data_IF_742977173238
#
_entry.id   IF_742977173238
#
_cell.length_a   1.000
_cell.length_b   1.000
_cell.length_c   1.000
_cell.angle_alpha   90.00
_cell.angle_beta   90.00
_cell.angle_gamma   90.00
#
_symmetry.space_group_name_H-M   'P 1'
#
loop_
_entity.id
_entity.type
_entity.pdbx_description
1 polymer ?
#
# COMPACT_ATOMS: atom_id res chain seq x y z
N UNK A 1 -29.20 40.50 -13.62
CA UNK A 1 -29.78 40.22 -14.96
C UNK A 1 -29.93 39.04 -14.66
N UNK A 2 -30.55 38.13 -14.82
CA UNK A 2 -30.45 36.46 -15.02
C UNK A 2 -30.68 35.79 -16.71
N UNK A 3 -29.38 35.86 -16.82
CA UNK A 3 -29.13 35.43 -18.40
C UNK A 3 -29.95 34.41 -18.71
N UNK A 4 -30.69 34.28 -19.64
CA UNK A 4 -31.97 33.62 -19.57
C UNK A 4 -31.16 32.10 -20.84
N UNK A 5 -30.58 31.50 -20.61
CA UNK A 5 -30.06 30.17 -20.54
C UNK A 5 -30.69 29.65 -22.20
N UNK A 6 -30.07 29.35 -23.00
CA UNK A 6 -30.68 28.99 -24.78
C UNK A 6 -31.07 27.49 -24.32
N UNK A 7 -32.49 27.21 -24.89
CA UNK A 7 -32.46 25.25 -24.78
C UNK A 7 -31.18 24.61 -25.12
N UNK A 8 -30.37 24.97 -26.12
CA UNK A 8 -28.89 24.15 -25.73
C UNK A 8 -28.40 24.20 -25.28
N UNK A 9 -27.92 25.59 -24.27
CA UNK A 9 -27.23 25.22 -22.86
C UNK A 9 -27.38 24.58 -21.98
N UNK A 10 -29.15 24.21 -21.62
CA UNK A 10 -29.58 23.55 -20.48
C UNK A 10 -29.83 22.52 -21.15
N UNK A 11 -29.35 21.57 -22.23
CA UNK A 11 -29.26 20.77 -22.87
C UNK A 11 -27.89 20.07 -22.31
N UNK A 12 -26.98 20.76 -22.79
CA UNK A 12 -25.52 20.62 -22.35
C UNK A 12 -25.08 20.43 -21.11
N UNK A 13 -25.69 21.09 -19.76
CA UNK A 13 -25.42 21.25 -18.29
C UNK A 13 -26.43 20.22 -18.31
N UNK A 14 -27.68 19.57 -18.40
CA UNK A 14 -28.03 18.13 -18.16
C UNK A 14 -27.51 16.97 -18.56
N UNK A 15 -26.62 17.09 -20.18
CA UNK A 15 -25.66 15.90 -19.97
C UNK A 15 -24.26 16.08 -19.84
N UNK A 16 -23.92 17.41 -19.22
CA UNK A 16 -22.54 17.43 -18.02
C UNK A 16 -22.88 16.82 -16.82
N UNK A 17 -24.06 16.99 -16.26
CA UNK A 17 -24.39 16.54 -14.92
C UNK A 17 -24.45 15.46 -14.82
N UNK A 18 -25.39 14.65 -15.93
CA UNK A 18 -25.29 13.25 -15.84
C UNK A 18 -24.37 12.53 -16.41
N UNK A 19 -22.84 12.92 -16.74
CA UNK A 19 -21.90 12.33 -17.22
C UNK A 19 -21.22 12.45 -15.87
N UNK A 20 -21.02 13.53 -14.85
CA UNK A 20 -20.24 13.47 -13.78
C UNK A 20 -20.74 12.57 -12.79
N UNK A 21 -22.14 12.21 -12.80
CA UNK A 21 -23.00 11.39 -11.89
C UNK A 21 -22.50 10.04 -12.40
N UNK A 22 -22.58 9.49 -13.51
CA UNK A 22 -22.35 8.29 -14.10
C UNK A 22 -20.50 8.36 -13.87
N UNK A 23 -19.70 8.82 -14.47
CA UNK A 23 -18.17 8.60 -13.66
C UNK A 23 -18.27 8.57 -12.00
N UNK A 24 -18.51 9.59 -11.26
CA UNK A 24 -18.59 9.69 -10.18
C UNK A 24 -19.70 8.47 -9.16
N UNK A 25 -20.18 7.95 -10.27
CA UNK A 25 -20.72 6.21 -9.55
C UNK A 25 -20.14 5.46 -9.68
N UNK A 26 -19.32 5.00 -11.41
CA UNK A 26 -18.39 4.39 -11.58
C UNK A 26 -16.86 4.25 -10.41
N UNK A 27 -16.76 5.38 -10.38
CA UNK A 27 -15.70 5.37 -9.32
C UNK A 27 -15.88 5.38 -8.10
N UNK A 28 -17.20 5.49 -7.74
CA UNK A 28 -17.38 4.75 -6.32
C UNK A 28 -17.51 3.76 -6.11
N UNK A 29 -18.50 2.70 -7.01
CA UNK A 29 -18.29 1.36 -7.24
C UNK A 29 -17.08 0.27 -7.16
N UNK A 30 -16.24 0.64 -8.28
CA UNK A 30 -14.86 0.66 -8.44
C UNK A 30 -14.04 0.51 -6.81
N UNK A 31 -14.29 1.88 -6.49
CA UNK A 31 -13.85 2.17 -5.11
C UNK A 31 -14.11 1.17 -3.95
N UNK A 32 -15.55 0.46 -4.12
CA UNK A 32 -16.09 0.15 -3.36
C UNK A 32 -15.83 -1.72 -3.01
N UNK A 33 -15.82 -2.23 -4.39
CA UNK A 33 -15.71 -3.66 -5.00
C UNK A 33 -14.31 -4.07 -5.24
N UNK A 34 -13.42 -3.24 -5.96
CA UNK A 34 -12.07 -3.65 -6.36
C UNK A 34 -11.47 -4.46 -5.31
N UNK A 35 -11.20 -3.59 -4.07
CA UNK A 35 -10.67 -4.23 -2.83
C UNK A 35 -11.08 -5.12 -1.62
N UNK A 36 -12.34 -5.86 -1.81
CA UNK A 36 -13.09 -6.44 -1.14
C UNK A 36 -12.46 -7.77 -0.99
N UNK A 37 -11.12 -8.36 -1.17
CA UNK A 37 -10.63 -9.41 -1.36
C UNK A 37 -10.07 -9.62 -0.08
N UNK A 38 -10.19 -10.42 0.90
CA UNK A 38 -9.26 -10.37 2.40
C UNK A 38 -8.23 -11.09 1.54
N UNK A 39 -7.10 -10.25 1.64
CA UNK A 39 -5.81 -10.53 1.20
C UNK A 39 -5.08 -11.71 2.30
N UNK A 40 -4.91 -13.09 1.52
CA UNK A 40 -4.30 -13.82 2.20
C UNK A 40 -2.54 -13.94 2.44
N UNK A 41 -1.92 -13.30 1.52
CA UNK A 41 -0.92 -12.81 1.28
C UNK A 41 -0.47 -11.26 1.31
N UNK A 42 0.81 -10.36 2.15
CA UNK A 42 1.22 -9.12 1.97
C UNK A 42 2.75 -9.17 1.74
N UNK A 43 2.73 -8.67 0.75
CA UNK A 43 4.55 -9.11 -0.01
C UNK A 43 4.90 -8.04 -0.04
N UNK A 44 6.02 -7.67 0.63
CA UNK A 44 7.15 -6.58 0.80
C UNK A 44 8.11 -6.61 -0.19
N UNK A 45 7.94 -5.60 -0.73
CA UNK A 45 9.53 -5.34 -1.94
C UNK A 45 10.04 -4.34 -1.63
N UNK A 46 11.55 -4.52 -1.58
CA UNK A 46 12.44 -3.47 -1.25
C UNK A 46 12.92 -3.19 -2.87
N UNK A 47 14.04 -2.13 -3.34
CA UNK A 47 14.43 -1.57 -4.67
C UNK A 47 13.85 -1.83 -5.65
N UNK A 48 14.17 -2.28 -6.82
CA UNK A 48 13.82 -2.73 -8.43
C UNK A 48 13.65 -4.31 -7.76
N UNK A 49 13.79 -5.13 -7.10
CA UNK A 49 13.27 -6.38 -7.09
C UNK A 49 11.81 -6.65 -7.61
N UNK A 50 11.61 -8.18 -8.23
CA UNK A 50 10.17 -8.54 -8.58
C UNK A 50 10.29 -9.38 -7.24
N UNK A 51 11.21 -10.09 -7.16
CA UNK A 51 10.87 -11.06 -5.67
C UNK A 51 11.17 -10.55 -4.11
N UNK A 52 9.77 -10.51 -3.61
CA UNK A 52 9.57 -10.13 -2.17
C UNK A 52 10.50 -10.15 -1.55
N UNK A 53 11.12 -9.28 -0.53
CA UNK A 53 12.32 -9.24 0.69
C UNK A 53 11.48 -10.18 1.79
N UNK A 54 10.25 -9.95 2.14
CA UNK A 54 9.51 -10.63 3.24
C UNK A 54 7.62 -10.76 2.74
N UNK A 55 7.66 -11.84 2.92
CA UNK A 55 6.00 -12.00 2.24
C UNK A 55 5.78 -12.41 4.03
N UNK A 56 4.19 -11.71 4.22
CA UNK A 56 3.72 -12.01 5.65
C UNK A 56 2.32 -12.92 4.97
N UNK A 57 2.22 -13.82 5.61
CA UNK A 57 0.98 -14.88 5.20
C UNK A 57 0.33 -15.14 6.26
N UNK A 58 -1.29 -14.35 6.01
CA UNK A 58 -2.06 -14.40 7.15
C UNK A 58 -2.99 -15.55 7.48
N UNK A 59 -3.25 -16.70 6.57
CA UNK A 59 -3.31 -17.62 6.74
C UNK A 59 -2.89 -18.86 7.36
N UNK A 60 -1.49 -18.50 7.56
CA UNK A 60 -0.46 -19.84 8.18
C UNK A 60 -0.02 -19.00 9.47
N UNK A 61 -0.36 -17.85 9.66
CA UNK A 61 0.10 -17.08 10.59
C UNK A 61 1.63 -16.34 10.83
N UNK A 62 2.16 -16.32 9.90
CA UNK A 62 3.80 -16.60 9.73
C UNK A 62 4.12 -15.54 9.05
N UNK A 63 5.33 -14.79 9.12
CA UNK A 63 6.52 -13.53 8.13
C UNK A 63 7.52 -14.47 7.71
N UNK A 64 8.16 -14.60 6.54
CA UNK A 64 9.14 -15.32 5.85
C UNK A 64 9.85 -14.27 5.34
N UNK A 65 11.46 -14.33 5.53
CA UNK A 65 12.07 -13.38 4.99
C UNK A 65 12.83 -14.09 3.99
N UNK A 66 12.79 -13.47 2.63
CA UNK A 66 13.12 -14.77 1.56
C UNK A 66 14.67 -14.07 1.11
N UNK A 67 14.97 -12.98 1.42
CA UNK A 67 16.40 -12.36 1.51
C UNK A 67 16.93 -11.30 2.43
N UNK A 68 17.76 -11.37 2.76
CA UNK A 68 18.60 -9.79 3.45
C UNK A 68 18.63 -9.14 2.04
N UNK A 69 19.12 -7.61 2.95
CA UNK A 69 19.76 -6.30 2.53
C UNK A 69 20.90 -5.81 2.04
N UNK A 70 21.42 -6.15 0.87
CA UNK A 70 22.89 -5.54 0.79
C UNK A 70 23.05 -4.16 1.11
N UNK A 71 23.41 -3.86 2.91
CA UNK A 71 23.59 -2.89 3.35
C UNK A 71 25.21 -2.81 3.73
N UNK A 72 25.19 -1.17 3.52
CA UNK A 72 26.89 -1.24 3.95
C UNK A 72 27.25 -0.99 5.33
N UNK A 73 28.44 -1.66 5.36
CA UNK A 73 29.48 -1.99 6.78
C UNK A 73 29.24 -1.10 7.54
N UNK A 74 29.26 0.42 7.31
CA UNK A 74 28.26 1.26 8.11
C UNK A 74 27.10 0.72 9.63
N UNK A 75 26.28 -0.11 8.63
CA UNK A 75 25.63 -0.61 9.26
C UNK A 75 25.49 -2.08 10.04
N UNK A 76 25.54 -1.59 11.60
CA UNK A 76 25.68 -2.85 12.33
C UNK A 76 24.58 -4.46 12.32
N UNK A 77 23.44 -4.31 11.55
CA UNK A 77 22.40 -4.91 11.80
C UNK A 77 21.93 -5.32 10.21
N UNK A 78 21.38 -6.75 10.28
CA UNK A 78 21.15 -7.57 9.04
C UNK A 78 19.61 -7.25 8.71
N UNK A 79 18.92 -6.85 7.92
CA UNK A 79 17.46 -5.98 7.86
C UNK A 79 17.53 -7.30 5.97
N UNK A 80 16.20 -7.58 6.50
CA UNK A 80 14.95 -7.22 7.20
C UNK A 80 14.96 -7.94 9.11
N UNK A 81 14.31 -6.73 9.25
CA UNK A 81 14.63 -7.47 11.09
C UNK A 81 13.27 -7.68 11.62
N UNK A 82 12.62 -8.92 12.08
CA UNK A 82 11.07 -9.16 12.12
C UNK A 82 11.45 -9.42 13.30
N UNK A 83 9.93 -8.75 14.01
CA UNK A 83 9.92 -8.89 15.37
C UNK A 83 8.73 -9.17 15.86
N UNK A 84 8.42 -10.23 15.86
CA UNK A 84 7.02 -11.42 16.26
C UNK A 84 6.33 -10.41 17.81
N UNK A 85 7.07 -10.40 18.28
CA UNK A 85 6.52 -9.92 19.45
C UNK A 85 5.69 -8.52 19.33
N UNK A 86 6.15 -7.64 18.69
CA UNK A 86 5.46 -6.63 18.47
C UNK A 86 4.74 -6.32 16.97
N UNK A 87 4.79 -7.57 16.15
CA UNK A 87 4.47 -7.35 14.67
C UNK A 87 4.87 -6.68 13.83
N UNK A 88 6.12 -6.42 13.82
CA UNK A 88 7.06 -5.59 12.87
C UNK A 88 7.88 -6.01 12.44
N UNK A 89 7.62 -5.47 11.11
CA UNK A 89 9.46 -5.43 10.24
C UNK A 89 10.06 -4.42 10.30
N UNK A 90 11.23 -4.52 9.95
CA UNK A 90 12.27 -3.23 9.78
C UNK A 90 12.89 -3.52 8.58
N UNK A 91 12.73 -2.65 7.33
CA UNK A 91 13.52 -2.25 6.44
C UNK A 91 14.68 -0.84 6.83
N UNK A 92 15.63 -1.22 5.89
CA UNK A 92 16.59 0.00 5.27
C UNK A 92 16.18 0.74 4.32
N UNK A 93 15.64 1.62 4.20
CA UNK A 93 14.76 2.68 3.33
C UNK A 93 16.36 3.31 2.03
N UNK A 94 15.63 3.55 1.43
CA UNK A 94 16.77 4.01 0.35
C UNK A 94 16.64 5.50 0.65
N UNK A 95 15.77 6.13 1.00
CA UNK A 95 15.93 7.92 1.33
C UNK A 95 17.03 7.74 2.72
N UNK A 96 17.78 9.05 2.34
CA UNK A 96 18.92 9.51 2.91
C UNK A 96 18.95 10.81 3.28
N UNK A 97 19.09 10.88 4.78
CA UNK A 97 18.98 12.32 5.12
C UNK A 97 20.16 12.32 6.04
N UNK A 98 20.71 13.77 5.56
CA UNK A 98 22.44 13.76 5.80
C UNK A 98 23.49 12.80 5.30
N UNK A 99 22.98 12.15 4.36
CA UNK A 99 23.86 10.70 3.93
C UNK A 99 23.24 9.20 4.69
N UNK A 100 22.28 9.39 5.54
CA UNK A 100 22.15 8.03 6.29
C UNK A 100 20.67 7.50 5.88
N UNK A 101 21.24 6.32 5.80
CA UNK A 101 20.12 5.77 4.82
C UNK A 101 18.68 5.35 6.24
N UNK A 102 17.55 6.14 6.16
CA UNK A 102 16.23 5.82 7.28
C UNK A 102 15.97 4.30 7.09
N UNK A 103 15.15 4.10 8.66
CA UNK A 103 14.75 2.69 8.64
C UNK A 103 12.78 3.82 8.22
N UNK A 104 12.31 2.13 8.21
CA UNK A 104 11.10 1.67 7.76
C UNK A 104 10.21 0.74 8.63
N UNK A 105 9.90 1.16 9.04
CA UNK A 105 9.00 0.21 9.78
C UNK A 105 7.36 -0.09 9.66
N UNK A 106 6.96 -1.42 9.09
CA UNK A 106 5.99 -2.23 8.54
C UNK A 106 5.22 -2.77 9.94
N UNK A 107 4.25 -2.66 10.23
CA UNK A 107 3.68 -3.14 11.59
C UNK A 107 1.95 -4.02 10.86
N UNK A 108 2.14 -5.11 11.27
CA UNK A 108 1.24 -6.30 10.50
C UNK A 108 0.51 -6.83 11.58
N UNK A 109 -0.68 -7.10 11.02
CA UNK A 109 -1.98 -7.57 11.98
C UNK A 109 -2.76 -8.55 11.33
N UNK A 110 -2.34 -10.09 11.85
CA UNK A 110 -2.90 -11.40 11.66
C UNK A 110 -4.19 -11.31 11.23
N UNK A 111 -5.17 -10.80 12.63
CA UNK A 111 -6.17 -10.83 12.84
C UNK A 111 -7.43 -9.54 11.81
N UNK A 112 -6.80 -8.90 11.82
CA UNK A 112 -7.76 -7.61 10.52
C UNK A 112 -6.75 -7.99 9.59
N UNK A 113 -6.27 -9.25 9.29
CA UNK A 113 -5.16 -8.85 7.84
C UNK A 113 -4.55 -7.59 6.79
N UNK A 114 -4.35 -6.98 7.66
CA UNK A 114 -3.98 -5.65 7.81
C UNK A 114 -2.32 -5.27 8.37
N UNK A 115 -1.81 -4.28 7.22
CA UNK A 115 -0.60 -3.92 6.79
C UNK A 115 -0.45 -2.24 7.23
N UNK A 116 0.33 -1.67 8.30
CA UNK A 116 0.38 -0.39 8.30
C UNK A 116 1.93 -0.17 8.10
N UNK A 117 2.31 1.24 7.57
CA UNK A 117 3.37 1.30 7.64
C UNK A 117 3.88 2.27 9.22
N UNK A 118 4.30 2.47 10.31
CA UNK A 118 4.04 3.19 11.63
C UNK A 118 5.30 4.25 12.00
N UNK A 119 6.58 3.97 11.29
CA UNK A 119 7.51 4.93 11.04
C UNK A 119 8.26 5.08 9.77
N UNK A 120 8.87 5.91 9.47
CA UNK A 120 8.88 6.12 8.02
C UNK A 120 9.83 7.35 8.56
N UNK A 121 10.92 8.21 7.72
CA UNK A 121 11.67 9.61 7.50
C UNK A 121 11.75 9.68 6.16
N UNK A 122 10.32 9.88 5.24
CA UNK A 122 10.69 10.33 4.16
C UNK A 122 9.66 11.61 3.65
N UNK A 123 9.81 12.98 2.56
CA UNK A 123 9.05 13.52 2.53
C UNK A 123 7.87 13.88 2.68
N UNK A 124 7.43 14.33 3.64
CA UNK A 124 5.97 15.04 4.11
C UNK A 124 5.65 13.39 4.89
N UNK A 125 6.50 12.26 5.34
CA UNK A 125 6.05 11.12 5.80
C UNK A 125 4.41 10.84 5.21
N UNK A 126 4.75 10.90 4.05
CA UNK A 126 3.14 10.04 3.13
C UNK A 126 2.40 8.82 3.73
N UNK A 127 3.61 7.61 3.91
CA UNK A 127 3.34 6.40 3.86
C UNK A 127 2.87 6.19 5.10
N UNK A 128 3.49 6.78 6.11
CA UNK A 128 2.80 6.27 7.71
C UNK A 128 1.61 7.09 7.67
N UNK A 129 1.22 8.20 7.16
CA UNK A 129 -0.18 8.41 6.79
C UNK A 129 -1.29 8.27 6.31
N UNK A 130 -0.71 7.13 5.08
CA UNK A 130 -1.68 6.09 4.57
C UNK A 130 -2.60 5.43 5.57
N UNK A 131 -1.90 5.23 6.49
CA UNK A 131 -2.89 4.25 7.19
C UNK A 131 -2.64 2.66 7.02
N UNK A 132 -3.42 2.07 7.51
CA UNK A 132 -3.86 0.44 8.18
C UNK A 132 -4.27 0.07 6.53
N UNK A 133 -3.94 -0.96 5.57
CA UNK A 133 -4.17 -1.27 4.54
C UNK A 133 -4.58 -2.70 4.50
N UNK A 134 -5.82 -3.34 4.05
CA UNK A 134 -5.86 -4.54 3.91
C UNK A 134 -6.45 -5.74 2.99
N UNK A 135 -5.80 -4.60 1.49
CA UNK A 135 -5.40 -5.18 0.19
C UNK A 135 -5.49 -4.31 -0.62
N UNK A 136 -5.19 -2.42 -0.55
CA UNK A 136 -4.87 -1.91 -1.53
C UNK A 136 -3.20 -1.76 -1.18
N UNK A 137 -2.32 -1.28 -2.45
CA UNK A 137 -1.12 -1.69 -2.32
C UNK A 137 -0.50 -0.23 -1.44
N UNK A 138 0.79 -0.36 -0.16
CA UNK A 138 1.44 0.99 0.47
C UNK A 138 2.52 1.11 -0.70
N UNK A 139 2.60 2.25 -1.06
CA UNK A 139 3.95 2.83 -2.02
C UNK A 139 4.76 3.88 -1.38
N UNK A 140 5.66 3.59 -0.94
CA UNK A 140 6.78 4.88 -0.41
C UNK A 140 7.75 4.56 -1.23
N UNK A 141 7.56 5.93 -2.16
CA UNK A 141 8.47 5.69 -3.74
C UNK A 141 10.09 6.49 -2.77
N UNK A 142 10.26 7.27 -2.23
CA UNK A 142 11.62 7.42 -1.91
C UNK A 142 12.74 6.71 -1.42
N UNK A 143 12.20 5.60 0.06
CA UNK A 143 12.41 4.71 0.46
C UNK A 143 12.49 3.42 -0.62
N UNK A 144 11.96 3.41 -1.76
CA UNK A 144 11.43 2.15 -2.84
C UNK A 144 11.15 1.14 -2.07
N UNK A 145 10.21 1.19 -1.13
CA UNK A 145 9.49 -0.12 -0.51
C UNK A 145 7.91 -0.26 -0.85
N UNK A 146 7.52 -1.36 -1.12
CA UNK A 146 6.25 -1.39 -1.96
C UNK A 146 5.45 -2.74 -1.45
N UNK A 147 4.44 -2.36 -0.32
CA UNK A 147 3.76 -3.83 -0.34
C UNK A 147 2.29 -3.79 -1.13
N UNK A 148 2.51 -5.31 -1.21
CA UNK A 148 1.48 -5.85 -2.40
C UNK A 148 0.76 -6.53 -1.67
N UNK A 149 -0.41 -6.79 -2.13
CA UNK A 149 -1.52 -8.00 -1.89
C UNK A 149 -2.27 -8.94 -2.23
N UNK A 150 -1.72 -10.54 -2.04
CA UNK A 150 -2.52 -11.10 -3.19
C UNK A 150 -3.53 -11.94 -2.37
N UNK A 151 -4.43 -12.26 -3.18
CA UNK A 151 -5.62 -13.12 -3.16
C UNK A 151 -5.70 -14.39 -3.67
N UNK A 152 -5.19 -15.27 -2.81
CA UNK A 152 -5.49 -16.81 -3.40
C UNK A 152 -6.54 -17.06 -3.73
N UNK A 153 -6.62 -17.65 -5.36
CA UNK A 153 -7.61 -16.84 -6.00
C UNK A 153 -8.13 -19.24 -5.90
N UNK A 154 -7.70 -20.17 -5.47
CA UNK A 154 -8.27 -20.97 -4.97
C UNK A 154 -9.33 -21.89 -4.50
N UNK A 155 -9.97 -20.74 -3.91
CA UNK A 155 -11.64 -21.00 -3.39
C UNK A 155 -12.68 -20.60 -3.87
N UNK A 156 -12.70 -20.83 -5.67
CA UNK A 156 -14.02 -20.73 -6.08
C UNK A 156 -13.91 -22.19 -7.30
N UNK A 157 -13.79 -23.51 -6.72
CA UNK A 157 -14.55 -24.59 -7.03
C UNK A 157 -15.22 -25.31 -6.27
N UNK A 158 -16.22 -25.15 -5.95
CA UNK A 158 -17.72 -25.99 -6.04
C UNK A 158 -18.83 -25.92 -6.79
#
# INVERSE_FOLDING_TARGET
MKAKLSVKSKRDILLVTLLFIILGGIYILFRLFAFQGEASIANVYYGTSNEPIVSIDFINYRVIANYDQDVPSSYNQVYPIIDESANTITLLGDYEIDGTRQIVVIQYNFGAKSVQIIQEQSPNNICSREGVSTGWPLICLPNRIRVEFETNGEDFTI
#
